data_IF_577081249165
#
_entry.id   IF_577081249165
#
_cell.length_a   1.000
_cell.length_b   1.000
_cell.length_c   1.000
_cell.angle_alpha   90.00
_cell.angle_beta   90.00
_cell.angle_gamma   90.00
#
_symmetry.space_group_name_H-M   'P 1'
#
loop_
_entity.id
_entity.type
_entity.pdbx_description
1 polymer ?
#
# COMPACT_ATOMS: atom_id res chain seq x y z
N UNK A 1 -45.59 10.94 9.57
CA UNK A 1 -44.11 10.82 9.04
C UNK A 1 -43.81 9.83 7.62
N UNK A 2 -42.84 10.01 7.35
CA UNK A 2 -42.61 9.84 5.98
C UNK A 2 -43.02 8.30 5.85
N UNK A 3 -42.54 7.22 6.93
CA UNK A 3 -42.84 6.01 6.50
C UNK A 3 -44.68 5.77 6.24
N UNK A 4 -45.08 6.49 6.72
CA UNK A 4 -46.58 5.71 6.53
C UNK A 4 -47.06 6.26 5.20
N UNK A 5 -47.05 6.89 4.47
CA UNK A 5 -47.03 7.29 3.05
C UNK A 5 -46.22 6.20 2.42
N UNK A 6 -45.49 5.12 2.62
CA UNK A 6 -44.98 4.09 2.31
C UNK A 6 -45.65 3.09 2.79
N UNK A 7 -45.91 2.61 3.61
CA UNK A 7 -46.77 1.69 4.12
C UNK A 7 -47.91 1.89 5.43
N UNK A 8 -48.81 1.99 5.11
CA UNK A 8 -50.53 2.41 5.68
C UNK A 8 -50.39 1.67 7.04
N UNK A 9 -50.11 0.80 6.80
CA UNK A 9 -50.26 -0.51 7.79
C UNK A 9 -49.21 -0.59 9.22
N UNK A 10 -48.42 0.17 8.67
CA UNK A 10 -47.03 0.35 9.86
C UNK A 10 -47.70 0.75 11.02
N UNK A 11 -47.50 0.28 12.17
CA UNK A 11 -48.25 -0.13 13.29
C UNK A 11 -47.25 0.34 14.31
N UNK A 12 -46.07 1.03 13.76
CA UNK A 12 -45.06 1.70 15.17
C UNK A 12 -44.11 1.07 15.72
N UNK A 13 -44.14 -0.48 15.40
CA UNK A 13 -43.43 -1.56 16.33
C UNK A 13 -42.49 -2.23 15.31
N UNK A 14 -40.80 -1.72 15.78
CA UNK A 14 -40.12 -2.40 14.58
C UNK A 14 -39.80 -3.73 15.45
N UNK A 15 -39.94 -5.00 14.68
CA UNK A 15 -39.23 -6.09 14.63
C UNK A 15 -37.91 -5.82 15.93
N UNK A 16 -38.05 -6.67 16.74
CA UNK A 16 -36.71 -6.64 17.81
C UNK A 16 -35.83 -8.07 17.08
N UNK A 17 -35.09 -7.24 16.17
CA UNK A 17 -34.34 -8.33 15.61
C UNK A 17 -32.96 -8.74 17.00
N UNK A 18 -33.05 -10.27 16.73
CA UNK A 18 -32.51 -11.14 18.23
C UNK A 18 -31.62 -10.74 17.71
N UNK A 19 -29.76 -10.12 18.53
CA UNK A 19 -29.24 -10.46 18.24
C UNK A 19 -28.75 -11.56 17.90
N UNK A 20 -28.27 -11.93 16.58
CA UNK A 20 -27.64 -13.05 15.84
C UNK A 20 -26.29 -12.74 16.18
N UNK A 21 -25.90 -13.80 17.30
CA UNK A 21 -24.46 -14.20 18.21
C UNK A 21 -23.21 -13.52 16.97
N UNK A 22 -23.19 -12.70 17.05
CA UNK A 22 -22.04 -11.88 16.20
C UNK A 22 -21.19 -12.91 16.45
N UNK A 23 -20.78 -13.91 14.98
CA UNK A 23 -19.27 -14.87 15.05
C UNK A 23 -18.33 -13.97 15.50
N UNK A 24 -17.42 -14.34 16.47
CA UNK A 24 -16.41 -13.41 16.57
C UNK A 24 -15.68 -13.30 15.72
N UNK A 25 -15.50 -11.97 15.53
CA UNK A 25 -14.69 -11.00 14.98
C UNK A 25 -13.18 -11.54 14.37
N UNK A 26 -13.05 -11.98 12.86
CA UNK A 26 -11.61 -12.91 13.08
C UNK A 26 -10.28 -11.40 13.31
N UNK A 27 -9.62 -11.71 14.38
CA UNK A 27 -8.59 -10.70 14.53
C UNK A 27 -7.46 -11.27 13.89
N UNK A 28 -6.38 -10.34 13.93
CA UNK A 28 -5.01 -10.98 12.76
C UNK A 28 -4.77 -9.36 12.04
N UNK A 29 -3.66 -8.76 12.09
CA UNK A 29 -2.44 -9.14 12.21
C UNK A 29 -1.64 -9.74 11.27
N UNK A 30 -1.01 -8.96 9.84
CA UNK A 30 -0.12 -9.53 9.02
C UNK A 30 0.41 -8.14 8.64
N UNK A 31 1.72 -7.78 8.56
CA UNK A 31 2.36 -7.16 7.45
C UNK A 31 2.73 -8.01 6.80
N UNK A 32 3.09 -7.05 5.42
CA UNK A 32 4.12 -7.73 4.20
C UNK A 32 4.66 -9.07 4.38
N UNK A 33 4.53 -10.25 4.21
CA UNK A 33 5.40 -11.30 3.91
C UNK A 33 5.11 -12.42 4.66
N UNK A 34 4.01 -12.86 5.96
CA UNK A 34 4.16 -13.90 6.81
C UNK A 34 4.89 -13.87 8.33
N UNK A 35 5.02 -12.98 8.72
CA UNK A 35 5.98 -12.26 10.12
C UNK A 35 5.23 -12.83 11.17
N UNK A 36 4.58 -14.54 10.72
CA UNK A 36 4.49 -15.44 12.26
C UNK A 36 5.61 -15.96 12.77
N UNK A 37 6.83 -16.18 11.90
CA UNK A 37 8.08 -16.90 12.30
C UNK A 37 10.14 -16.32 11.82
N UNK A 38 10.07 -15.44 11.80
CA UNK A 38 11.17 -14.91 10.96
C UNK A 38 12.04 -14.13 11.91
N UNK A 39 13.14 -14.67 12.13
CA UNK A 39 14.34 -14.05 12.93
C UNK A 39 14.55 -12.81 12.40
N UNK A 40 14.36 -11.80 12.84
CA UNK A 40 14.79 -10.22 12.39
C UNK A 40 16.02 -10.39 12.09
N UNK A 41 16.73 -9.82 11.09
CA UNK A 41 18.40 -9.55 11.13
C UNK A 41 17.94 -7.85 11.35
N UNK A 42 18.48 -7.21 12.24
CA UNK A 42 18.14 -6.02 12.29
C UNK A 42 19.59 -4.84 12.00
N UNK A 43 19.33 -3.97 11.30
CA UNK A 43 20.39 -3.40 10.80
C UNK A 43 20.45 -2.20 11.30
N UNK A 44 21.74 -1.85 12.71
CA UNK A 44 21.59 -0.21 12.90
C UNK A 44 22.15 0.62 11.83
N UNK A 45 21.66 1.55 11.78
CA UNK A 45 21.89 2.77 11.22
C UNK A 45 20.34 3.39 10.96
N UNK A 46 18.83 3.24 11.43
CA UNK A 46 18.12 3.31 10.93
C UNK A 46 17.83 5.38 11.04
N UNK A 47 18.30 5.91 12.13
CA UNK A 47 18.24 7.06 12.12
C UNK A 47 18.92 8.15 11.24
N UNK A 48 19.72 7.62 10.78
CA UNK A 48 20.54 8.04 9.64
C UNK A 48 19.88 8.13 8.53
N UNK A 49 19.21 6.85 8.05
CA UNK A 49 18.47 6.84 7.12
C UNK A 49 17.26 7.29 6.63
N UNK A 50 16.24 7.87 7.94
CA UNK A 50 15.10 8.43 8.07
C UNK A 50 15.51 10.02 7.88
N UNK A 51 16.55 10.63 8.21
CA UNK A 51 17.29 11.73 7.95
C UNK A 51 17.57 12.13 6.60
N UNK A 52 17.89 11.37 5.58
CA UNK A 52 18.24 11.18 4.18
C UNK A 52 17.25 10.75 3.18
N UNK A 53 16.59 10.19 3.91
CA UNK A 53 15.37 10.07 3.06
C UNK A 53 14.46 10.97 1.61
N UNK A 54 14.50 12.39 2.45
CA UNK A 54 13.83 13.51 1.59
C UNK A 54 14.90 13.29 0.05
N UNK A 55 16.45 13.88 1.11
CA UNK A 55 17.25 14.05 -0.17
C UNK A 55 17.39 12.99 -1.20
N UNK A 56 16.77 12.03 -1.41
CA UNK A 56 16.85 10.98 -2.24
C UNK A 56 15.40 10.85 -2.90
N UNK A 57 13.94 11.84 -2.81
CA UNK A 57 13.57 11.86 -3.30
C UNK A 57 13.64 12.22 -4.34
N UNK A 58 13.17 11.97 -5.90
CA UNK A 58 13.83 11.97 -7.66
C UNK A 58 15.29 12.15 -7.62
N UNK A 59 16.14 11.98 -6.38
CA UNK A 59 17.42 12.48 -7.02
C UNK A 59 18.50 10.93 -6.30
N UNK A 60 18.33 9.77 -7.12
CA UNK A 60 19.03 8.59 -6.52
C UNK A 60 20.63 8.48 -6.67
N UNK A 61 21.37 8.52 -5.42
CA UNK A 61 22.62 8.28 -5.43
C UNK A 61 23.46 6.75 -6.48
N UNK A 62 24.64 7.35 -6.78
CA UNK A 62 24.96 6.18 -7.32
C UNK A 62 24.83 4.71 -7.37
N UNK A 63 25.19 4.64 -5.81
CA UNK A 63 24.30 3.03 -5.48
C UNK A 63 23.78 2.64 -5.21
N UNK A 64 22.08 3.67 -5.21
CA UNK A 64 21.20 3.10 -5.57
C UNK A 64 20.62 3.09 -7.05
N UNK A 65 21.34 3.14 -8.06
CA UNK A 65 21.42 2.84 -9.29
C UNK A 65 22.31 1.35 -9.90
N UNK A 66 23.09 0.83 -8.74
CA UNK A 66 23.77 -0.36 -8.62
C UNK A 66 22.87 -1.29 -8.24
N UNK A 67 22.41 -0.86 -7.18
CA UNK A 67 20.79 -1.64 -6.23
C UNK A 67 19.73 -1.92 -7.59
N UNK A 68 19.17 -1.22 -7.56
CA UNK A 68 18.43 -1.24 -8.98
C UNK A 68 18.52 -1.99 -10.05
N UNK A 69 19.81 -2.06 -10.54
CA UNK A 69 20.80 -2.78 -11.83
C UNK A 69 20.55 -4.17 -10.83
N UNK A 70 21.06 -4.59 -10.05
CA UNK A 70 21.05 -5.75 -8.80
C UNK A 70 19.52 -6.39 -9.02
N UNK A 71 18.61 -5.43 -8.87
CA UNK A 71 17.17 -6.21 -8.80
C UNK A 71 16.42 -6.60 -10.11
N UNK A 72 16.51 -5.85 -11.15
CA UNK A 72 16.19 -5.95 -12.33
C UNK A 72 17.30 -7.04 -12.73
N UNK A 73 18.15 -7.75 -12.78
CA UNK A 73 19.07 -8.15 -12.98
C UNK A 73 18.56 -10.01 -12.28
N UNK A 74 18.49 -9.64 -11.44
CA UNK A 74 17.61 -10.75 -10.50
C UNK A 74 16.27 -11.15 -10.84
N UNK A 75 15.71 -10.52 -11.58
CA UNK A 75 13.79 -10.75 -12.15
C UNK A 75 14.65 -12.15 -12.88
N UNK A 76 13.96 -13.16 -13.30
CA UNK A 76 13.74 -14.08 -14.15
C UNK A 76 13.56 -13.52 -15.73
N UNK A 77 14.04 -13.90 -16.73
CA UNK A 77 13.81 -13.22 -17.94
C UNK A 77 12.58 -13.46 -18.30
N UNK A 78 12.02 -14.29 -18.28
CA UNK A 78 10.40 -15.15 -18.68
C UNK A 78 9.69 -14.36 -18.14
N UNK A 79 9.36 -13.90 -16.77
CA UNK A 79 9.04 -12.86 -15.98
C UNK A 79 9.46 -11.81 -16.80
N UNK A 80 9.95 -10.91 -16.84
CA UNK A 80 10.04 -9.92 -17.79
C UNK A 80 9.69 -9.84 -18.76
N UNK A 81 9.72 -10.79 -19.62
CA UNK A 81 8.89 -10.58 -21.13
C UNK A 81 7.27 -10.56 -20.62
N UNK A 82 6.77 -11.35 -19.73
CA UNK A 82 5.41 -11.46 -19.26
C UNK A 82 5.25 -9.90 -19.14
N UNK A 83 5.89 -8.78 -18.44
CA UNK A 83 5.29 -8.02 -17.99
C UNK A 83 5.34 -6.90 -18.67
N UNK A 84 6.36 -7.02 -19.95
CA UNK A 84 6.68 -5.95 -20.81
C UNK A 84 4.93 -6.25 -22.05
N UNK A 85 4.07 -7.38 -21.49
CA UNK A 85 2.92 -7.55 -22.61
C UNK A 85 1.37 -6.70 -21.77
N UNK A 86 0.50 -5.67 -22.25
CA UNK A 86 -0.12 -5.28 -21.51
C UNK A 86 -1.22 -6.42 -20.33
N UNK A 87 -1.36 -7.46 -21.11
CA UNK A 87 -2.04 -8.86 -20.80
C UNK A 87 -1.36 -9.33 -19.46
N UNK A 88 0.27 -9.42 -19.98
CA UNK A 88 1.02 -10.41 -19.07
C UNK A 88 0.81 -9.87 -17.57
N UNK A 89 1.27 -7.98 -18.17
CA UNK A 89 1.91 -7.19 -16.58
C UNK A 89 0.30 -7.16 -15.59
N UNK A 90 -0.90 -6.92 -16.60
CA UNK A 90 -2.19 -7.52 -15.44
C UNK A 90 -2.30 -8.57 -14.85
N UNK A 91 -1.34 -9.80 -15.28
CA UNK A 91 -2.09 -10.90 -14.53
C UNK A 91 -0.52 -11.15 -13.74
N UNK A 92 0.40 -10.27 -13.75
CA UNK A 92 1.48 -9.90 -12.24
C UNK A 92 0.99 -9.29 -11.67
N UNK A 93 0.33 -8.16 -11.91
CA UNK A 93 -0.40 -7.27 -10.75
C UNK A 93 -1.39 -7.95 -9.84
N UNK A 94 -2.52 -9.00 -10.68
CA UNK A 94 -3.40 -10.16 -9.98
C UNK A 94 -2.89 -11.06 -9.16
N UNK A 95 -1.22 -11.39 -9.60
CA UNK A 95 -0.74 -12.81 -9.00
C UNK A 95 0.13 -12.06 -7.95
N UNK A 96 0.35 -10.61 -8.34
CA UNK A 96 1.18 -10.02 -6.99
C UNK A 96 0.22 -9.95 -5.41
N UNK A 97 -1.03 -9.44 -5.78
CA UNK A 97 -2.43 -9.20 -5.02
C UNK A 97 -3.15 -10.44 -4.29
N UNK A 98 -2.74 -11.69 -5.22
CA UNK A 98 -3.64 -12.94 -4.56
C UNK A 98 -2.61 -13.70 -3.31
N UNK A 99 -1.34 -13.34 -3.84
CA UNK A 99 -0.50 -13.35 -2.17
C UNK A 99 -0.11 -14.99 -2.31
N UNK A 100 0.44 -15.32 -0.99
CA UNK A 100 0.83 -16.97 -0.92
C UNK A 100 -0.33 -17.75 0.11
N UNK A 101 -1.66 -17.12 0.90
CA UNK A 101 -2.17 -17.13 1.65
C UNK A 101 -2.96 -18.51 1.05
N UNK A 102 -3.34 -19.57 1.06
CA UNK A 102 -3.90 -20.89 0.76
C UNK A 102 -5.33 -20.24 1.12
N UNK A 103 -5.87 -19.74 2.00
CA UNK A 103 -7.24 -19.49 2.56
C UNK A 103 -7.77 -18.45 1.64
N UNK A 104 -6.98 -17.23 1.44
CA UNK A 104 -7.62 -16.71 0.69
C UNK A 104 -7.71 -17.14 -0.77
N UNK A 105 -7.55 -17.99 -1.15
CA UNK A 105 -7.19 -17.94 -2.54
C UNK A 105 -8.61 -18.74 -3.79
N UNK A 106 -9.30 -19.37 -2.73
CA UNK A 106 -10.61 -19.33 -3.09
C UNK A 106 -11.95 -18.56 -3.52
N UNK A 107 -11.42 -17.31 -2.21
CA UNK A 107 -12.60 -15.92 -2.67
C UNK A 107 -11.31 -15.77 -3.92
N UNK A 108 -10.51 -14.69 -3.83
CA UNK A 108 -10.28 -14.33 -4.92
C UNK A 108 -10.01 -14.99 -6.07
N UNK A 109 -10.27 -16.36 -6.53
CA UNK A 109 -10.25 -16.98 -7.50
C UNK A 109 -12.10 -16.78 -8.14
N UNK A 110 -13.02 -16.81 -7.15
CA UNK A 110 -14.15 -16.33 -7.13
C UNK A 110 -14.19 -15.00 -7.75
N UNK A 111 -13.64 -14.68 -7.47
CA UNK A 111 -13.59 -12.87 -7.42
C UNK A 111 -12.87 -12.86 -8.87
N UNK A 112 -11.93 -13.02 -9.09
CA UNK A 112 -11.75 -13.42 -10.80
C UNK A 112 -12.12 -13.76 -11.64
N UNK A 113 -12.90 -15.21 -11.60
CA UNK A 113 -13.80 -15.76 -12.36
C UNK A 113 -15.09 -14.77 -12.55
N UNK A 114 -15.86 -14.12 -11.24
CA UNK A 114 -16.51 -13.11 -11.71
C UNK A 114 -16.89 -12.37 -12.62
N UNK A 115 -15.08 -11.38 -12.37
CA UNK A 115 -14.55 -10.62 -13.29
C UNK A 115 -14.19 -10.64 -14.70
N UNK A 116 -13.85 -12.12 -14.72
CA UNK A 116 -13.75 -13.19 -16.70
C UNK A 116 -14.00 -12.72 -17.57
N UNK A 117 -15.81 -11.59 -17.74
CA UNK A 117 -16.03 -11.70 -18.58
C UNK A 117 -15.23 -10.56 -19.82
N UNK A 118 -13.80 -10.08 -18.88
CA UNK A 118 -13.14 -9.18 -19.55
C UNK A 118 -11.80 -9.19 -19.60
N UNK A 119 -10.93 -10.26 -19.75
CA UNK A 119 -10.11 -9.99 -20.33
C UNK A 119 -8.20 -10.86 -19.80
N UNK A 120 -8.87 -10.96 -18.31
CA UNK A 120 -7.64 -11.95 -17.32
C UNK A 120 -7.56 -13.48 -17.83
N UNK A 121 -6.33 -13.84 -18.40
CA UNK A 121 -6.56 -15.18 -18.23
C UNK A 121 -6.31 -16.11 -17.35
N UNK A 122 -6.95 -16.44 -16.24
CA UNK A 122 -6.58 -17.09 -15.23
C UNK A 122 -5.64 -18.23 -14.76
N UNK A 123 -5.57 -18.81 -16.03
CA UNK A 123 -4.76 -20.22 -16.48
C UNK A 123 -3.06 -19.35 -16.61
N UNK A 124 -3.01 -18.25 -16.26
CA UNK A 124 -1.62 -18.33 -15.90
C UNK A 124 -1.48 -16.79 -15.04
N UNK A 125 -2.73 -16.82 -14.23
CA UNK A 125 -2.81 -15.81 -12.62
C UNK A 125 -2.20 -16.76 -11.64
N UNK A 126 -2.91 -17.99 -11.52
CA UNK A 126 -2.78 -18.94 -10.42
C UNK A 126 -1.40 -19.73 -10.39
N UNK A 127 -0.63 -20.19 -11.78
CA UNK A 127 0.75 -20.47 -11.61
C UNK A 127 1.64 -19.13 -11.40
N UNK A 128 1.10 -17.99 -11.95
CA UNK A 128 2.55 -16.98 -11.99
C UNK A 128 2.37 -16.79 -10.30
N UNK A 129 1.21 -16.65 -9.64
CA UNK A 129 1.15 -16.24 -8.59
C UNK A 129 1.86 -17.07 -7.37
N UNK A 130 1.90 -18.41 -7.84
CA UNK A 130 2.79 -19.40 -7.22
C UNK A 130 3.95 -19.24 -7.53
N UNK A 131 4.52 -19.19 -8.71
CA UNK A 131 6.04 -18.43 -8.63
C UNK A 131 6.40 -17.19 -8.06
N UNK A 132 5.45 -16.36 -8.26
CA UNK A 132 5.93 -15.12 -7.45
C UNK A 132 5.73 -15.23 -6.32
N UNK A 133 5.57 -15.87 -5.50
CA UNK A 133 5.62 -16.55 -4.16
C UNK A 133 6.95 -17.22 -4.04
N UNK A 134 7.61 -17.91 -4.72
CA UNK A 134 9.16 -18.20 -4.64
C UNK A 134 10.18 -16.87 -4.45
N UNK A 135 9.27 -15.88 -5.24
CA UNK A 135 10.33 -14.62 -5.09
C UNK A 135 9.82 -13.74 -4.01
N UNK A 136 11.45 -13.13 -3.59
CA UNK A 136 12.01 -12.64 -2.56
C UNK A 136 10.82 -11.13 -2.66
N UNK A 137 10.72 -10.58 -1.52
CA UNK A 137 9.59 -9.69 -1.30
C UNK A 137 9.66 -8.58 -2.18
N UNK A 138 11.33 -8.55 -1.92
CA UNK A 138 12.15 -7.79 -2.89
C UNK A 138 11.80 -7.01 -4.32
N UNK A 139 11.18 -8.17 -5.01
CA UNK A 139 11.47 -8.02 -6.28
C UNK A 139 9.66 -7.50 -6.78
N UNK A 140 8.83 -7.65 -5.74
CA UNK A 140 7.75 -6.97 -5.70
C UNK A 140 7.20 -5.97 -6.39
N UNK A 141 7.24 -5.19 -5.37
CA UNK A 141 7.40 -3.34 -5.83
C UNK A 141 8.44 -3.21 -7.57
N UNK A 142 9.61 -3.65 -7.61
CA UNK A 142 9.99 -3.46 -8.73
C UNK A 142 9.29 -3.96 -9.94
N UNK A 143 8.55 -5.47 -9.80
CA UNK A 143 7.61 -5.87 -10.80
C UNK A 143 6.56 -5.07 -11.15
N UNK A 144 5.68 -4.62 -10.04
CA UNK A 144 4.60 -3.22 -10.32
C UNK A 144 5.08 -2.21 -11.09
N UNK A 145 6.49 -1.95 -10.81
CA UNK A 145 6.90 -0.52 -11.72
C UNK A 145 7.07 -1.00 -13.17
N UNK A 146 7.62 -2.37 -13.49
CA UNK A 146 8.03 -3.06 -14.15
C UNK A 146 6.57 -3.19 -15.70
N UNK A 147 5.67 -3.32 -14.47
CA UNK A 147 4.52 -3.59 -15.74
C UNK A 147 3.89 -2.20 -15.66
N UNK A 148 3.65 -1.35 -14.87
CA UNK A 148 3.04 0.11 -15.03
C UNK A 148 3.04 0.44 -16.57
N UNK A 149 4.16 0.55 -17.40
CA UNK A 149 4.34 1.44 -18.72
C UNK A 149 3.74 0.24 -19.65
N UNK A 150 3.61 -1.01 -19.23
CA UNK A 150 2.67 -2.12 -20.30
C UNK A 150 1.31 -1.84 -20.06
N UNK A 151 0.72 -1.79 -19.16
CA UNK A 151 -0.60 -1.56 -18.48
C UNK A 151 -1.39 0.28 -19.05
N UNK A 152 -0.25 1.01 -19.11
CA UNK A 152 -0.89 2.07 -20.07
C UNK A 152 -1.19 2.25 -21.42
N UNK A 153 -0.32 0.70 -22.25
CA UNK A 153 -0.85 0.55 -23.38
C UNK A 153 -2.67 0.00 -23.95
N UNK A 154 -2.84 -0.28 -22.75
CA UNK A 154 -4.27 -0.75 -22.80
C UNK A 154 -5.14 0.22 -23.23
N UNK A 155 -6.37 0.01 -23.97
CA UNK A 155 -7.32 0.60 -24.39
C UNK A 155 -8.19 1.14 -23.05
N UNK A 156 -8.80 2.01 -23.31
CA UNK A 156 -9.49 3.00 -22.09
C UNK A 156 -10.66 2.28 -21.32
N UNK A 157 -11.25 1.50 -22.68
CA UNK A 157 -12.34 0.14 -22.14
C UNK A 157 -11.38 -0.85 -21.03
N UNK A 158 -10.37 -1.54 -21.61
CA UNK A 158 -9.24 -2.79 -20.84
C UNK A 158 -9.19 -2.12 -19.39
N UNK A 159 -8.34 -0.51 -18.94
CA UNK A 159 -7.95 0.05 -18.14
C UNK A 159 -9.32 0.04 -16.99
N UNK A 160 -10.30 0.36 -17.31
CA UNK A 160 -11.57 0.32 -16.64
C UNK A 160 -11.55 -0.85 -16.03
N UNK A 161 -11.71 -1.97 -17.15
CA UNK A 161 -12.00 -3.28 -16.73
C UNK A 161 -11.39 -3.79 -15.67
N UNK A 162 -9.81 -3.63 -16.05
CA UNK A 162 -8.91 -3.87 -15.17
C UNK A 162 -8.71 -3.35 -13.59
N UNK A 163 -9.07 -2.37 -13.59
CA UNK A 163 -9.24 -1.12 -12.05
C UNK A 163 -10.81 -1.71 -11.59
N UNK A 164 -11.60 -2.63 -12.43
CA UNK A 164 -13.00 -3.03 -11.65
C UNK A 164 -12.44 -4.40 -10.93
N UNK A 165 -11.51 -5.17 -11.61
CA UNK A 165 -11.00 -6.36 -11.64
C UNK A 165 -10.28 -6.32 -10.16
N UNK A 166 -9.22 -5.05 -10.52
CA UNK A 166 -8.10 -4.98 -9.17
C UNK A 166 -9.00 -4.44 -8.03
N UNK A 167 -10.06 -3.68 -8.09
CA UNK A 167 -10.96 -3.49 -7.16
C UNK A 167 -12.07 -4.62 -6.20
N UNK A 168 -12.23 -5.14 -6.75
CA UNK A 168 -13.03 -6.32 -6.34
C UNK A 168 -11.88 -7.92 -6.31
N UNK A 169 -10.71 -7.96 -6.71
CA UNK A 169 -9.83 -8.90 -5.85
C UNK A 169 -8.86 -8.47 -4.30
N UNK A 170 -9.10 -6.74 -4.40
CA UNK A 170 -8.33 -6.10 -3.05
C UNK A 170 -10.07 -6.19 -1.66
N UNK A 171 -11.11 -6.48 -2.55
CA UNK A 171 -12.39 -6.26 -1.48
C UNK A 171 -12.70 -7.63 -1.17
N UNK A 172 -12.14 -9.22 -1.97
CA UNK A 172 -12.60 -10.15 -1.98
C UNK A 172 -12.96 -10.61 -0.71
N UNK A 173 -11.43 -10.85 -0.06
CA UNK A 173 -11.51 -11.52 1.70
C UNK A 173 -11.69 -10.79 2.70
N UNK A 174 -12.29 -9.25 2.71
CA UNK A 174 -13.18 -8.38 3.76
C UNK A 174 -11.98 -8.12 4.09
N UNK A 175 -10.46 -8.02 3.58
CA UNK A 175 -9.18 -7.59 4.64
C UNK A 175 -8.73 -6.68 3.74
N UNK A 176 -7.79 -5.59 4.28
CA UNK A 176 -7.11 -4.69 3.29
C UNK A 176 -5.45 -4.62 3.95
N UNK A 177 -4.55 -3.99 3.48
CA UNK A 177 -3.43 -4.16 3.76
C UNK A 177 -2.94 -2.14 3.32
N UNK A 178 -1.90 -1.78 4.39
CA UNK A 178 -1.73 -0.30 3.17
C UNK A 178 -1.14 -0.65 1.92
N UNK A 179 -0.31 -1.59 1.51
CA UNK A 179 0.33 -1.92 0.60
C UNK A 179 -1.09 -2.14 -0.87
N UNK A 180 -2.19 -3.03 -0.51
CA UNK A 180 -2.75 -3.27 -1.64
C UNK A 180 -3.97 -1.56 -1.73
N UNK A 181 -3.93 -0.94 -0.75
CA UNK A 181 -4.67 0.28 -0.60
C UNK A 181 -3.33 1.35 -1.79
N UNK A 182 -1.91 1.22 -1.34
CA UNK A 182 -1.25 1.54 -2.22
C UNK A 182 -1.04 1.60 -4.14
N UNK A 183 -1.01 0.19 -3.97
CA UNK A 183 -0.65 -0.64 -5.31
C UNK A 183 -1.95 -0.21 -6.18
N UNK A 184 -3.24 -0.35 -5.31
CA UNK A 184 -4.91 0.12 -5.66
C UNK A 184 -4.14 1.56 -6.32
N UNK A 185 -4.02 2.55 -5.51
CA UNK A 185 -4.31 4.21 -5.75
C UNK A 185 -3.17 4.44 -6.68
N UNK A 186 -2.07 3.68 -6.97
CA UNK A 186 -0.70 3.90 -8.15
C UNK A 186 -1.19 3.73 -9.39
N UNK A 187 -2.54 2.56 -9.27
CA UNK A 187 -2.33 2.03 -10.24
C UNK A 187 -3.93 2.74 -11.13
N UNK A 188 -4.54 2.96 -10.18
CA UNK A 188 -6.01 4.06 -10.31
C UNK A 188 -5.46 5.65 -10.73
N UNK A 189 -4.72 5.88 -10.39
CA UNK A 189 -3.58 7.09 -11.01
C UNK A 189 -2.89 7.30 -12.37
N UNK A 190 -2.17 5.78 -12.54
CA UNK A 190 -1.15 5.86 -13.70
C UNK A 190 -2.21 5.61 -14.58
N UNK A 191 -3.28 5.38 -14.28
CA UNK A 191 -4.08 4.53 -15.57
C UNK A 191 -5.29 5.49 -16.39
N UNK A 192 -5.64 6.58 -15.23
CA UNK A 192 -6.72 7.62 -15.67
C UNK A 192 -6.07 8.73 -15.46
N UNK A 193 -5.03 9.07 -16.26
CA UNK A 193 -4.06 10.34 -16.25
C UNK A 193 -5.34 11.20 -16.93
N UNK A 194 -6.62 11.08 -17.52
CA UNK A 194 -7.18 12.18 -18.59
C UNK A 194 -8.37 13.05 -17.70
N UNK A 195 -8.64 12.41 -16.13
CA UNK A 195 -9.19 13.08 -15.26
C UNK A 195 -8.42 14.40 -14.62
N UNK A 196 -6.73 14.18 -14.90
CA UNK A 196 -5.64 15.10 -14.30
C UNK A 196 -5.25 16.12 -15.23
N UNK A 197 -4.95 15.98 -16.40
CA UNK A 197 -4.34 17.08 -16.82
C UNK A 197 -4.13 19.26 -16.32
N UNK A 198 -5.12 18.58 -15.60
CA UNK A 198 -5.24 20.37 -14.94
C UNK A 198 -5.61 19.74 -13.33
N UNK A 199 -5.34 19.15 -12.43
CA UNK A 199 -5.15 18.88 -11.12
C UNK A 199 -4.36 19.77 -10.50
N UNK A 200 -4.85 21.30 -10.33
CA UNK A 200 -4.37 22.01 -10.00
C UNK A 200 -3.92 21.76 -8.64
N UNK A 201 -2.36 21.77 -7.81
CA UNK A 201 -2.05 21.75 -6.80
C UNK A 201 -3.21 23.19 -6.21
N UNK A 202 -3.84 22.11 -5.20
CA UNK A 202 -4.68 22.98 -4.17
C UNK A 202 -4.59 23.52 -2.86
N UNK A 203 -3.59 22.52 -1.81
CA UNK A 203 -2.91 22.52 -0.75
C UNK A 203 -1.94 23.05 -0.62
N UNK A 204 -1.77 23.71 -0.14
CA UNK A 204 -0.34 25.18 0.59
C UNK A 204 -0.12 24.79 1.60
N UNK A 205 -0.88 24.91 2.81
CA UNK A 205 -0.80 24.84 4.67
C UNK A 205 -1.19 23.03 5.24
N UNK A 206 -0.26 23.03 5.91
CA UNK A 206 -0.07 21.39 6.35
C UNK A 206 -2.22 21.72 7.49
N UNK A 207 -2.26 23.00 7.36
CA UNK A 207 -3.99 22.78 8.79
C UNK A 207 -5.08 22.72 7.05
N UNK A 208 -4.37 22.72 5.90
CA UNK A 208 -5.64 21.70 4.62
C UNK A 208 -5.49 20.34 4.38
N UNK A 209 -4.52 19.88 5.21
CA UNK A 209 -4.33 18.42 4.99
C UNK A 209 -3.72 17.39 6.56
N UNK A 210 -3.49 18.27 7.68
CA UNK A 210 -3.53 17.48 9.02
C UNK A 210 -4.32 16.67 9.31
N UNK A 211 -5.67 16.62 9.11
CA UNK A 211 -6.30 15.02 9.66
C UNK A 211 -6.18 13.74 8.04
N UNK A 212 -5.99 14.10 6.69
CA UNK A 212 -4.65 12.66 6.43
C UNK A 212 -3.71 12.42 6.43
N UNK A 213 -3.19 13.63 6.93
CA UNK A 213 -1.38 13.07 7.67
C UNK A 213 -1.61 12.11 8.82
N UNK A 214 -2.19 12.28 9.80
CA UNK A 214 -2.62 12.13 10.90
C UNK A 214 -2.74 10.47 10.58
N UNK A 215 -4.00 10.00 9.23
CA UNK A 215 -4.45 9.11 9.16
C UNK A 215 -3.43 7.91 8.61
N UNK A 216 -2.86 8.88 7.47
CA UNK A 216 -1.53 7.99 7.00
C UNK A 216 -0.51 7.52 7.91
N UNK A 217 -0.31 8.42 9.06
CA UNK A 217 0.72 8.21 10.10
C UNK A 217 0.61 6.39 10.69
N UNK A 218 -1.00 7.16 11.25
CA UNK A 218 -1.79 6.03 12.46
C UNK A 218 -1.58 4.63 11.64
N UNK A 219 -1.88 4.73 10.08
CA UNK A 219 -1.85 3.74 9.29
C UNK A 219 -0.49 2.70 9.15
N UNK A 220 0.72 3.58 9.27
CA UNK A 220 1.92 3.56 8.70
C UNK A 220 2.39 2.57 10.22
N UNK A 221 2.19 3.37 11.33
CA UNK A 221 2.47 2.93 12.71
C UNK A 221 1.96 1.35 13.46
N UNK A 222 0.42 1.90 12.58
CA UNK A 222 -0.25 0.12 12.93
C UNK A 222 0.01 -0.96 12.03
N UNK A 223 0.64 -0.51 10.88
CA UNK A 223 1.30 -1.69 10.25
C UNK A 223 2.69 -2.19 10.22
N UNK A 224 3.55 -1.34 10.81
CA UNK A 224 4.69 -1.66 11.51
C UNK A 224 4.70 -2.01 12.80
N UNK A 225 3.52 -2.16 14.00
CA UNK A 225 3.57 -2.50 15.01
C UNK A 225 2.43 -3.00 15.37
N UNK A 226 1.53 -3.82 15.00
CA UNK A 226 0.13 -4.73 14.76
C UNK A 226 0.34 -4.94 16.07
N UNK A 227 1.23 -5.75 16.80
CA UNK A 227 0.85 -6.04 18.05
C UNK A 227 1.48 -5.76 19.59
N UNK A 228 2.08 -4.46 18.99
CA UNK A 228 2.91 -3.12 20.36
C UNK A 228 1.52 -2.30 19.97
N UNK A 229 1.02 -1.97 20.75
CA UNK A 229 0.19 -0.44 20.86
C UNK A 229 1.28 0.41 21.30
N UNK A 230 2.05 0.31 22.20
CA UNK A 230 3.05 1.28 23.02
C UNK A 230 3.81 1.41 21.47
N UNK A 231 4.67 0.35 20.75
CA UNK A 231 5.49 1.04 19.63
C UNK A 231 4.49 1.73 18.59
N UNK A 232 3.88 1.18 18.33
CA UNK A 232 2.77 1.80 17.24
C UNK A 232 2.40 3.47 17.86
N UNK A 233 2.37 3.84 18.88
CA UNK A 233 2.44 5.33 19.60
C UNK A 233 3.56 6.05 19.23
N UNK A 234 4.63 5.30 20.27
CA UNK A 234 6.16 5.91 19.62
C UNK A 234 6.35 6.07 18.19
N UNK A 235 5.87 5.47 17.33
CA UNK A 235 5.89 5.24 16.17
C UNK A 235 5.41 6.40 15.06
N UNK A 236 3.85 6.77 15.75
CA UNK A 236 3.40 7.18 15.24
C UNK A 236 3.64 9.17 15.69
N UNK A 237 4.01 9.06 16.73
CA UNK A 237 4.64 10.18 17.89
C UNK A 237 5.87 10.42 16.89
N UNK A 238 6.60 9.42 16.88
CA UNK A 238 8.05 10.03 15.80
C UNK A 238 7.79 10.85 14.60
N UNK A 239 6.47 10.44 13.73
CA UNK A 239 6.11 10.82 12.46
C UNK A 239 5.73 12.41 12.40
N UNK A 240 4.86 12.13 13.35
CA UNK A 240 4.09 13.70 13.52
C UNK A 240 5.15 14.74 14.45
N UNK A 241 6.17 14.55 14.95
CA UNK A 241 7.33 15.13 15.60
C UNK A 241 8.04 15.78 14.60
N UNK A 242 7.89 15.40 13.19
CA UNK A 242 8.65 15.94 11.77
C UNK A 242 7.58 17.11 11.44
N UNK A 243 6.62 17.68 11.61
CA UNK A 243 5.69 18.66 11.24
C UNK A 243 5.06 19.42 12.36
N UNK A 244 6.08 20.49 13.02
CA UNK A 244 5.61 20.64 13.93
C UNK A 244 3.82 21.79 14.43
N UNK A 245 3.59 22.52 12.98
CA UNK A 245 2.34 22.62 13.30
C UNK A 245 1.22 21.73 13.40
N UNK A 246 1.48 20.22 13.17
CA UNK A 246 0.36 18.95 13.71
C UNK A 246 1.07 18.64 14.85
N UNK A 247 2.40 18.78 15.65
CA UNK A 247 2.65 18.35 16.40
C UNK A 247 2.05 19.24 18.02
N UNK A 248 1.97 20.50 17.76
CA UNK A 248 1.52 21.63 18.19
C UNK A 248 0.16 21.23 18.34
N UNK A 249 -0.72 20.54 17.61
CA UNK A 249 -2.33 20.06 17.97
C UNK A 249 -2.75 18.94 18.35
N UNK A 250 -1.43 18.08 18.97
CA UNK A 250 -1.65 17.20 19.73
C UNK A 250 -2.31 16.36 19.57
N UNK A 251 -1.97 15.35 17.96
CA UNK A 251 -2.93 14.39 17.59
C UNK A 251 -3.07 13.20 18.11
N UNK A 252 -4.23 12.64 18.37
CA UNK A 252 -3.93 11.10 19.08
C UNK A 252 -4.30 10.58 18.16
N UNK A 253 -3.23 9.32 18.45
CA UNK A 253 -2.74 7.94 17.91
C UNK A 253 -4.28 7.16 17.62
N UNK A 254 -5.05 6.72 16.75
CA UNK A 254 -6.11 6.00 16.94
C UNK A 254 -6.38 5.36 15.33
N UNK A 255 -6.37 4.14 15.19
CA UNK A 255 -6.40 3.25 14.30
C UNK A 255 -7.40 1.83 14.79
N UNK A 256 -8.47 1.84 14.36
CA UNK A 256 -9.62 1.05 13.58
C UNK A 256 -9.21 0.37 11.84
N UNK A 257 -8.71 -1.09 11.77
CA UNK A 257 -8.42 -1.74 10.65
C UNK A 257 -9.19 -1.52 9.52
N UNK A 258 -10.76 -1.90 10.13
CA UNK A 258 -11.22 -2.08 8.89
C UNK A 258 -12.51 -0.53 8.23
N UNK A 259 -12.65 0.19 9.38
CA UNK A 259 -12.78 1.84 8.94
C UNK A 259 -11.78 2.53 8.51
N UNK A 260 -10.58 2.45 8.91
CA UNK A 260 -9.22 3.25 8.93
C UNK A 260 -8.86 3.58 7.25
N UNK A 261 -8.90 2.00 6.56
CA UNK A 261 -8.16 1.63 5.04
C UNK A 261 -8.86 2.76 4.22
N UNK A 262 -10.51 2.73 3.91
CA UNK A 262 -11.15 3.44 3.55
C UNK A 262 -10.66 4.90 3.37
N UNK A 263 -10.28 5.55 4.62
CA UNK A 263 -10.29 6.64 5.11
C UNK A 263 -8.23 7.06 4.73
N UNK A 264 -7.60 5.94 4.33
CA UNK A 264 -6.26 5.61 4.31
C UNK A 264 -6.35 6.24 2.43
N UNK A 265 -7.26 5.41 1.64
CA UNK A 265 -7.17 5.59 0.38
C UNK A 265 -7.66 7.12 0.28
N UNK A 266 -8.47 7.57 0.76
CA UNK A 266 -9.19 9.04 0.77
C UNK A 266 -8.05 9.97 1.35
N UNK A 267 -7.43 9.47 2.32
CA UNK A 267 -6.11 10.61 2.82
C UNK A 267 -5.07 10.82 1.47
N UNK A 268 -4.96 9.42 0.99
CA UNK A 268 -3.51 9.49 0.03
C UNK A 268 -4.30 10.18 -1.74
N UNK A 269 -5.25 10.12 -1.45
CA UNK A 269 -6.17 10.63 -2.40
C UNK A 269 -5.96 12.33 -2.53
N UNK A 270 -6.40 12.82 -1.60
CA UNK A 270 -6.19 14.14 -0.83
C UNK A 270 -4.78 14.70 -1.07
N UNK A 271 -3.81 14.06 -0.13
CA UNK A 271 -2.42 14.68 -0.48
C UNK A 271 -1.92 14.58 -1.54
N UNK A 272 -1.92 14.31 -2.92
CA UNK A 272 -1.30 14.17 -4.30
C UNK A 272 -2.07 15.91 -4.46
N UNK A 273 -3.07 16.50 -4.00
CA UNK A 273 -3.58 17.42 -3.90
C UNK A 273 -2.85 19.01 -3.26
N UNK A 274 -1.85 17.82 -2.73
CA UNK A 274 -0.79 19.51 -1.75
C UNK A 274 0.36 19.83 -2.57
N UNK A 275 0.91 21.11 -1.90
CA UNK A 275 2.15 21.18 -2.94
C UNK A 275 3.38 20.30 -2.61
N UNK A 276 4.16 20.32 -3.56
CA UNK A 276 5.30 19.22 -3.61
C UNK A 276 6.26 19.05 -1.76
N UNK A 277 6.29 20.47 -1.76
CA UNK A 277 7.15 21.09 -0.40
C UNK A 277 6.29 20.02 1.16
N UNK A 278 4.91 20.25 0.93
CA UNK A 278 4.20 19.52 1.99
C UNK A 278 4.14 17.77 1.57
N UNK A 279 4.09 17.33 0.53
CA UNK A 279 4.53 16.05 -0.06
C UNK A 279 5.84 15.78 0.51
N UNK A 280 6.60 15.97 0.09
CA UNK A 280 8.08 15.83 0.67
C UNK A 280 8.03 15.81 2.30
N UNK A 281 7.83 16.76 3.43
CA UNK A 281 7.56 16.62 4.48
C UNK A 281 6.48 15.72 4.99
N UNK A 282 5.33 15.22 4.38
CA UNK A 282 4.87 14.16 4.35
C UNK A 282 5.63 12.65 4.03
N UNK A 283 6.64 12.50 3.36
CA UNK A 283 7.60 11.24 3.12
C UNK A 283 8.30 11.34 4.47
N UNK A 284 8.77 12.50 4.62
CA UNK A 284 9.81 12.38 6.09
C UNK A 284 9.06 12.79 7.28
N UNK A 285 8.13 12.43 7.74
CA UNK A 285 7.04 11.89 8.64
C UNK A 285 7.02 10.41 8.62
N UNK A 286 6.23 9.84 7.11
CA UNK A 286 6.71 8.40 7.04
C UNK A 286 8.02 7.54 7.53
N UNK A 287 8.93 8.46 6.88
CA UNK A 287 10.09 7.54 7.10
C UNK A 287 10.24 7.90 8.99
N UNK A 288 10.09 8.85 9.33
CA UNK A 288 10.45 8.74 11.22
C UNK A 288 9.41 7.97 11.95
N UNK A 289 8.41 7.68 11.06
CA UNK A 289 7.00 6.68 11.66
C UNK A 289 7.70 6.04 11.46
N UNK A 290 8.05 4.82 10.48
CA UNK A 290 8.22 3.84 9.47
C UNK A 290 9.45 2.80 10.96
N UNK A 291 10.52 3.95 11.36
CA UNK A 291 11.53 3.70 11.10
C UNK A 291 12.05 4.32 12.84
N UNK A 292 10.81 4.43 13.66
CA UNK A 292 10.92 4.91 14.92
C UNK A 292 11.75 4.35 15.73
N UNK A 293 11.75 2.63 15.49
CA UNK A 293 12.50 1.54 16.44
C UNK A 293 13.77 1.54 16.26
N UNK A 294 14.57 2.50 15.26
CA UNK A 294 15.81 2.37 15.23
C UNK A 294 16.42 1.16 14.51
N UNK A 295 15.60 0.19 13.87
CA UNK A 295 15.32 -1.29 13.43
C UNK A 295 14.96 -0.76 11.97
N UNK A 296 15.92 -0.79 10.75
CA UNK A 296 15.09 -0.69 9.35
C UNK A 296 14.45 -2.33 8.65
N UNK A 297 13.66 -2.64 9.09
CA UNK A 297 13.12 -3.85 8.46
C UNK A 297 13.39 -3.55 6.78
N UNK A 298 13.60 -4.69 6.03
CA UNK A 298 13.33 -4.71 4.62
C UNK A 298 11.93 -4.69 4.03
N UNK A 299 10.91 -4.92 4.99
CA UNK A 299 9.43 -4.58 5.03
C UNK A 299 8.88 -2.96 4.78
N UNK A 300 9.89 -2.75 5.90
CA UNK A 300 9.23 -1.12 6.45
C UNK A 300 9.94 -0.07 5.15
N UNK A 301 11.16 -0.44 4.89
CA UNK A 301 11.70 0.42 3.50
C UNK A 301 10.87 0.21 2.51
N UNK A 302 10.23 -1.34 1.99
CA UNK A 302 9.43 -1.02 0.67
C UNK A 302 7.73 -0.34 1.14
N UNK A 303 7.31 -1.01 2.38
CA UNK A 303 6.45 0.39 2.46
C UNK A 303 6.42 1.49 2.22
N UNK A 304 7.24 2.01 2.93
CA UNK A 304 7.69 3.41 2.68
C UNK A 304 7.59 4.01 1.07
N UNK A 305 8.84 2.85 0.41
CA UNK A 305 8.86 3.04 -1.27
C UNK A 305 7.34 3.05 -1.65
N UNK A 306 6.39 2.14 -1.22
CA UNK A 306 4.97 2.16 -1.99
C UNK A 306 4.22 3.81 -1.80
N UNK A 307 4.31 4.07 -0.20
CA UNK A 307 3.70 4.87 0.02
C UNK A 307 4.13 6.31 -0.53
N UNK A 308 5.32 6.50 -0.52
CA UNK A 308 5.82 7.35 -1.20
C UNK A 308 5.88 7.47 -2.88
N UNK A 309 6.13 6.28 -3.24
CA UNK A 309 4.98 6.53 -4.87
C UNK A 309 4.11 6.88 -5.21
N UNK A 310 2.93 6.03 -4.22
CA UNK A 310 1.68 6.96 -3.84
C UNK A 310 1.78 8.07 -4.02
N UNK A 311 2.52 8.89 -3.08
CA UNK A 311 2.53 10.01 -2.76
C UNK A 311 3.23 11.17 -4.35
N UNK A 312 3.60 10.29 -5.35
CA UNK A 312 4.46 11.43 -6.29
C UNK A 312 5.60 11.70 -6.22
N UNK A 313 6.16 10.97 -5.21
CA UNK A 313 7.81 11.19 -4.29
C UNK A 313 8.10 9.85 -4.12
N UNK A 314 8.51 9.15 -5.32
CA UNK A 314 9.53 7.95 -5.47
C UNK A 314 10.92 8.40 -4.82
N UNK A 315 11.32 6.94 -3.93
CA UNK A 315 12.22 7.15 -3.37
C UNK A 315 13.17 5.09 -3.70
N UNK A 316 14.23 5.79 -4.00
CA UNK A 316 15.02 4.58 -4.65
C UNK A 316 14.96 3.58 -3.65
N UNK A 317 15.37 2.47 -4.39
CA UNK A 317 15.54 1.41 -3.25
C UNK A 317 16.54 1.53 -2.40
N UNK A 318 16.24 1.01 -1.15
CA UNK A 318 17.31 1.32 0.13
C UNK A 318 18.75 0.64 -0.02
N UNK A 319 19.84 0.87 0.17
CA UNK A 319 21.48 0.25 -0.07
C UNK A 319 21.16 -0.82 0.94
N UNK A 320 21.63 -1.97 0.52
CA UNK A 320 21.93 -2.52 1.91
C UNK A 320 23.71 -2.41 1.90
N UNK A 321 23.89 -1.99 3.95
CA UNK A 321 24.95 -2.90 4.09
C UNK A 321 25.59 -3.88 3.71
N UNK A 322 26.38 -4.26 2.45
CA UNK A 322 27.14 -5.85 2.50
C UNK A 322 27.27 -6.27 4.06
N UNK A 323 27.21 -7.59 3.71
CA UNK A 323 27.62 -8.44 5.15
C UNK A 323 28.88 -7.71 4.80
N UNK A 324 29.53 -7.38 6.06
CA UNK A 324 31.13 -7.18 6.65
C UNK A 324 31.41 -8.43 5.86
N UNK A 325 32.53 -8.66 5.65
CA UNK A 325 33.34 -10.01 5.03
C UNK A 325 33.84 -10.80 6.79
N UNK A 326 33.83 -11.75 6.53
CA UNK A 326 33.70 -12.52 7.68
C UNK A 326 35.88 -12.25 8.01
N UNK A 327 35.57 -11.01 9.32
CA UNK A 327 37.26 -11.12 9.39
C UNK A 327 37.37 -12.60 9.85
N UNK A 328 38.42 -13.19 8.72
CA UNK A 328 39.61 -14.05 9.00
C UNK A 328 40.82 -14.03 10.16
#
# INVERSE_FOLDING_TARGET
>A
TRIRLLDPSFDGKFPKMAEAMREPKPMFTEPFGGTDRYRRPAVAGASALATDVTSWVGNPLPGHLEESRAIVTALPQDIREIAATPRGAASIVFALLIGKDPSRREQQAAALNRAMVLQANPDLVFPLASRLAELSDRLKLPLLELAMPSLSLMTGMEKRNFLLMLHSLIHADGKRSLLELSVQWILEKHLNPSEDLFRAIRKFSFSQVGLDIVTLLSALASAGHAQDKDKAQKAFDAGVARIPELAARKPVFSFQENTSYETVNRALQSLTDASFKIKESVVDACAHCAFADQTVTFEEGELLRVVALALQCPLPPFIRPSPLPDAA
#
